data_IF_851884950845
#
_entry.id   IF_851884950845
#
_cell.length_a   1.000
_cell.length_b   1.000
_cell.length_c   1.000
_cell.angle_alpha   90.00
_cell.angle_beta   90.00
_cell.angle_gamma   90.00
#
_symmetry.space_group_name_H-M   'P 1'
#
loop_
_entity.id
_entity.type
_entity.pdbx_description
1 polymer ?
#
# COMPACT_ATOMS: atom_id res chain seq x y z
N UNK A 1 -10.36 -32.09 55.08
CA UNK A 1 -9.11 -31.74 55.50
C UNK A 1 -8.73 -32.05 53.98
N UNK A 2 -8.01 -30.70 53.19
CA UNK A 2 -7.66 -30.08 51.94
C UNK A 2 -6.45 -31.44 51.73
N UNK A 3 -6.24 -32.03 49.93
CA UNK A 3 -5.15 -32.43 49.93
C UNK A 3 -5.00 -31.54 48.49
N UNK A 4 -4.59 -30.76 48.60
CA UNK A 4 -4.40 -29.82 47.40
C UNK A 4 -2.59 -30.34 47.24
N UNK A 5 -2.26 -31.20 46.63
CA UNK A 5 -1.32 -31.60 45.57
C UNK A 5 -0.92 -30.69 45.09
N UNK A 6 0.56 -29.95 44.65
CA UNK A 6 1.47 -28.72 44.17
C UNK A 6 0.56 -28.97 42.62
N UNK A 7 0.19 -27.83 42.22
CA UNK A 7 0.27 -27.66 41.01
C UNK A 7 0.73 -27.50 40.07
N UNK A 8 1.41 -28.41 39.40
CA UNK A 8 2.51 -28.34 38.51
C UNK A 8 2.18 -27.50 36.96
N UNK A 9 2.88 -26.58 37.21
CA UNK A 9 2.67 -25.63 35.62
C UNK A 9 3.37 -26.43 35.03
N UNK A 10 2.88 -26.65 33.64
CA UNK A 10 4.19 -27.42 32.46
C UNK A 10 5.22 -25.85 32.42
N UNK A 11 6.51 -26.41 32.00
CA UNK A 11 7.10 -25.20 31.83
C UNK A 11 7.14 -24.92 30.20
N UNK A 12 6.23 -24.09 30.19
CA UNK A 12 6.52 -23.67 28.68
C UNK A 12 7.70 -22.64 28.36
N UNK A 13 8.31 -23.43 28.24
CA UNK A 13 9.83 -22.80 27.62
C UNK A 13 10.04 -22.21 26.62
N UNK A 14 9.31 -21.11 26.13
CA UNK A 14 9.67 -21.15 24.84
C UNK A 14 10.79 -20.15 24.75
N UNK A 15 11.53 -21.36 23.68
CA UNK A 15 12.96 -20.59 23.91
C UNK A 15 13.27 -19.08 23.18
N UNK A 16 14.24 -18.61 23.70
CA UNK A 16 14.81 -17.52 23.26
C UNK A 16 14.95 -16.99 22.21
N UNK A 17 14.96 -17.98 21.03
CA UNK A 17 14.76 -18.21 19.40
C UNK A 17 12.91 -18.24 19.09
N UNK A 18 12.49 -19.01 19.54
CA UNK A 18 11.46 -18.99 19.50
C UNK A 18 11.08 -17.35 19.81
N UNK A 19 10.92 -16.71 20.74
CA UNK A 19 10.49 -15.02 20.98
C UNK A 19 11.28 -14.59 19.81
N UNK A 20 11.92 -14.30 19.37
CA UNK A 20 13.02 -13.70 18.66
C UNK A 20 12.11 -14.04 17.09
N UNK A 21 12.15 -15.16 16.71
CA UNK A 21 11.12 -15.22 15.52
C UNK A 21 9.73 -14.60 16.05
N UNK A 22 9.04 -14.80 16.59
CA UNK A 22 7.65 -14.33 16.81
C UNK A 22 7.80 -13.18 16.59
N UNK A 23 8.19 -12.43 17.55
CA UNK A 23 8.87 -10.94 17.21
C UNK A 23 9.36 -10.38 16.00
N UNK A 24 10.02 -11.02 15.13
CA UNK A 24 10.23 -10.63 13.72
C UNK A 24 9.02 -10.98 13.02
N UNK A 25 8.27 -12.40 13.09
CA UNK A 25 7.15 -12.25 12.21
C UNK A 25 6.15 -10.81 12.54
N UNK A 26 5.75 -11.09 13.64
CA UNK A 26 4.98 -9.46 14.32
C UNK A 26 5.30 -8.37 13.38
N UNK A 27 6.50 -8.04 13.55
CA UNK A 27 7.13 -7.17 12.94
C UNK A 27 6.67 -6.69 11.32
N UNK A 28 7.29 -8.00 10.75
CA UNK A 28 6.50 -8.32 9.22
C UNK A 28 5.63 -7.93 9.14
N UNK A 29 4.83 -8.48 9.75
CA UNK A 29 3.40 -8.37 9.74
C UNK A 29 2.64 -7.33 9.85
N UNK A 30 3.54 -6.32 10.72
CA UNK A 30 2.93 -4.87 10.46
C UNK A 30 3.64 -3.96 9.92
N UNK A 31 5.01 -4.00 8.98
CA UNK A 31 5.85 -3.31 8.27
C UNK A 31 4.55 -3.78 6.85
N UNK A 32 4.15 -4.96 6.14
CA UNK A 32 3.22 -5.14 4.97
C UNK A 32 1.94 -4.68 5.37
N UNK A 33 1.51 -5.05 6.74
CA UNK A 33 0.40 -3.90 6.55
C UNK A 33 0.20 -2.45 6.43
N UNK A 34 1.28 -1.54 6.77
CA UNK A 34 1.69 -0.38 6.93
C UNK A 34 1.89 -0.19 5.24
N UNK A 35 2.99 -0.68 4.60
CA UNK A 35 2.69 -0.89 3.14
C UNK A 35 1.35 -0.95 2.31
N UNK A 36 0.73 -1.79 2.47
CA UNK A 36 -0.67 -1.82 1.92
C UNK A 36 -2.02 -0.85 2.15
N UNK A 37 -1.64 -0.35 3.55
CA UNK A 37 -2.43 0.80 4.00
C UNK A 37 -2.00 2.03 3.38
N UNK A 38 0.12 1.87 2.41
CA UNK A 38 -0.28 3.68 2.44
C UNK A 38 -0.06 3.49 0.70
N UNK A 39 -0.31 2.04 0.23
CA UNK A 39 -0.40 1.86 -1.35
C UNK A 39 -2.02 2.22 -1.49
N UNK A 40 -3.29 1.84 -0.76
CA UNK A 40 -4.50 2.39 -0.67
C UNK A 40 -4.68 3.72 -0.47
N UNK A 41 -3.71 4.35 0.26
CA UNK A 41 -3.66 6.15 1.04
C UNK A 41 -3.47 6.77 -0.62
N UNK A 42 -2.10 6.24 -0.99
CA UNK A 42 -2.11 7.04 -2.26
C UNK A 42 -2.91 7.17 -3.31
N UNK A 43 -3.65 6.61 -3.99
CA UNK A 43 -5.17 6.38 -4.70
C UNK A 43 -5.92 7.48 -3.72
N UNK A 44 -6.12 7.98 -2.68
CA UNK A 44 -7.23 8.69 -1.96
C UNK A 44 -6.43 10.11 -2.34
N UNK A 45 -4.83 10.28 -1.99
CA UNK A 45 -4.16 11.26 -2.23
C UNK A 45 -3.91 11.63 -3.65
N UNK A 46 -3.99 10.99 -4.79
CA UNK A 46 -3.81 11.22 -5.72
C UNK A 46 -5.20 12.17 -6.26
N UNK A 47 -6.25 11.61 -6.10
CA UNK A 47 -7.60 12.00 -6.01
C UNK A 47 -7.90 13.76 -5.33
N UNK A 48 -7.68 13.69 -4.25
CA UNK A 48 -7.89 14.77 -3.27
C UNK A 48 -6.77 16.13 -4.34
N UNK A 49 -5.17 15.76 -4.69
CA UNK A 49 -4.30 16.63 -5.18
C UNK A 49 -4.60 16.97 -6.44
N UNK A 50 -5.17 15.86 -7.34
CA UNK A 50 -6.34 16.59 -8.46
C UNK A 50 -7.27 17.58 -8.77
N UNK A 51 -8.02 17.12 -7.93
CA UNK A 51 -9.08 17.64 -7.22
C UNK A 51 -8.73 19.34 -6.93
N UNK A 52 -7.98 19.55 -6.09
CA UNK A 52 -7.89 20.71 -6.03
C UNK A 52 -7.02 21.42 -6.67
N UNK A 53 -5.76 21.00 -7.84
CA UNK A 53 -5.66 21.47 -8.74
C UNK A 53 -6.60 21.72 -10.07
N UNK A 54 -8.06 21.59 -9.62
CA UNK A 54 -8.80 21.63 -10.77
C UNK A 54 -8.94 20.82 -12.37
N UNK A 55 -7.73 19.64 -12.35
CA UNK A 55 -7.93 18.84 -13.08
C UNK A 55 -8.59 17.80 -13.43
N UNK A 56 -8.65 16.94 -14.39
CA UNK A 56 -9.47 15.61 -14.44
C UNK A 56 -8.72 15.03 -13.42
N UNK A 57 -9.75 14.17 -13.04
CA UNK A 57 -9.62 12.78 -11.73
C UNK A 57 -9.76 11.86 -12.87
N UNK A 58 -8.70 10.62 -12.29
CA UNK A 58 -8.52 9.17 -12.91
C UNK A 58 -10.13 8.63 -12.74
N UNK A 59 -9.98 7.24 -12.76
CA UNK A 59 -11.65 7.04 -12.72
C UNK A 59 -10.71 5.47 -11.79
N UNK A 60 -11.91 4.72 -10.77
CA UNK A 60 -10.97 4.03 -9.91
C UNK A 60 -9.74 3.13 -10.44
N UNK A 61 -10.35 2.49 -11.95
CA UNK A 61 -9.30 1.12 -12.15
C UNK A 61 -7.65 2.30 -12.33
N UNK A 62 -8.13 2.98 -12.90
CA UNK A 62 -7.25 4.38 -13.54
C UNK A 62 -5.87 4.81 -12.12
N UNK A 63 -7.08 5.14 -11.31
CA UNK A 63 -6.12 5.36 -9.86
C UNK A 63 -5.60 4.41 -9.65
N UNK A 64 -6.14 3.19 -9.19
CA UNK A 64 -5.34 1.70 -8.68
C UNK A 64 -4.01 1.80 -9.61
N UNK A 65 -4.42 1.92 -11.06
CA UNK A 65 -3.03 1.68 -11.93
C UNK A 65 -2.42 2.57 -11.58
N UNK A 66 -2.51 4.35 -11.09
CA UNK A 66 -1.11 4.67 -10.82
C UNK A 66 -0.68 4.77 -9.88
N UNK A 67 -1.40 3.76 -8.82
CA UNK A 67 -0.67 3.49 -7.26
C UNK A 67 0.59 2.45 -8.04
N UNK A 68 -0.10 1.69 -8.22
CA UNK A 68 0.97 0.23 -8.46
C UNK A 68 1.83 0.38 -9.76
N UNK A 69 1.81 1.86 -10.80
CA UNK A 69 3.33 2.43 -11.64
C UNK A 69 3.84 3.13 -10.31
N UNK A 70 3.90 3.49 -9.17
CA UNK A 70 4.61 4.20 -8.62
C UNK A 70 5.29 2.95 -7.68
N UNK A 71 4.51 2.03 -7.32
CA UNK A 71 5.05 0.90 -6.57
C UNK A 71 5.96 -0.04 -7.61
N UNK A 72 6.08 -0.08 -9.14
CA UNK A 72 7.00 -0.54 -10.06
C UNK A 72 8.08 0.23 -10.17
N UNK A 73 7.92 1.19 -10.47
CA UNK A 73 9.13 2.36 -10.43
C UNK A 73 9.65 2.20 -9.04
N UNK A 74 9.37 2.94 -8.38
CA UNK A 74 10.05 3.15 -6.48
C UNK A 74 10.22 2.00 -5.93
N UNK A 75 9.25 0.87 -6.02
CA UNK A 75 9.48 -0.50 -5.20
C UNK A 75 8.14 -0.08 -3.94
N UNK A 76 7.46 -1.24 -3.48
CA UNK A 76 6.97 -1.45 -2.76
C UNK A 76 7.17 -1.38 -1.32
N UNK A 77 8.56 -1.31 -0.71
CA UNK A 77 9.33 -0.80 0.34
C UNK A 77 8.77 0.45 0.74
N UNK A 78 8.78 1.76 -0.65
CA UNK A 78 8.86 3.05 -0.46
C UNK A 78 7.31 3.84 -0.46
N UNK A 79 6.43 2.60 -0.33
CA UNK A 79 4.83 3.22 -0.47
C UNK A 79 4.61 3.99 0.89
N UNK A 80 5.15 3.78 2.10
CA UNK A 80 4.65 4.60 3.39
C UNK A 80 5.13 5.66 2.64
N UNK A 81 6.69 6.15 2.58
CA UNK A 81 7.34 7.29 2.45
C UNK A 81 6.74 8.14 0.94
N UNK A 82 6.43 7.16 0.28
CA UNK A 82 5.82 8.03 -0.75
C UNK A 82 4.50 8.80 -0.57
N UNK A 83 3.69 7.93 0.26
CA UNK A 83 2.13 8.40 1.17
C UNK A 83 2.68 9.52 1.86
N UNK A 84 3.30 9.75 2.85
CA UNK A 84 4.08 10.56 3.53
C UNK A 84 4.31 11.53 2.81
N UNK A 85 5.18 11.67 1.73
CA UNK A 85 5.38 12.52 1.01
C UNK A 85 4.40 13.38 0.63
N UNK A 86 3.98 13.24 -0.01
CA UNK A 86 2.01 12.65 -0.95
C UNK A 86 1.47 14.17 0.20
N UNK A 87 0.99 13.42 1.33
CA UNK A 87 0.74 14.03 2.51
C UNK A 87 1.06 15.48 2.85
N UNK A 88 2.46 15.44 3.19
CA UNK A 88 3.14 16.65 3.76
C UNK A 88 3.56 17.87 2.68
N UNK A 89 3.72 17.39 1.32
CA UNK A 89 3.93 18.03 0.08
C UNK A 89 2.74 18.88 -0.97
N UNK A 90 1.82 17.75 -0.75
CA UNK A 90 0.58 18.01 -1.60
C UNK A 90 0.54 17.94 -3.32
N UNK A 91 0.41 19.18 -3.60
CA UNK A 91 1.02 18.95 -5.26
C UNK A 91 2.37 19.61 -5.35
N UNK A 92 3.12 20.08 -4.43
CA UNK A 92 4.64 19.96 -4.82
C UNK A 92 5.13 18.80 -4.45
N UNK A 93 4.54 17.74 -4.03
CA UNK A 93 5.35 16.46 -4.07
C UNK A 93 6.37 15.66 -5.68
N UNK A 94 7.11 15.48 -5.37
CA UNK A 94 7.96 14.44 -6.34
C UNK A 94 6.79 13.76 -6.68
N UNK A 95 6.06 12.65 -6.05
CA UNK A 95 5.70 11.43 -6.66
C UNK A 95 4.24 11.54 -6.98
N UNK A 96 3.64 13.12 -6.50
CA UNK A 96 2.94 13.46 -6.85
C UNK A 96 2.54 13.86 -8.67
N UNK A 97 3.50 14.29 -8.74
CA UNK A 97 4.27 15.12 -10.16
C UNK A 97 4.70 13.47 -10.89
N UNK A 98 5.06 12.68 -10.56
CA UNK A 98 5.00 11.66 -11.17
C UNK A 98 3.65 10.72 -11.65
N UNK A 99 3.01 10.62 -10.97
CA UNK A 99 1.60 10.75 -10.91
C UNK A 99 1.15 11.33 -12.42
N UNK A 100 1.39 12.63 -12.84
CA UNK A 100 0.53 13.36 -14.09
C UNK A 100 1.66 12.85 -14.84
N UNK A 101 2.95 12.51 -14.68
CA UNK A 101 3.66 12.18 -16.27
C UNK A 101 2.78 10.77 -16.29
N UNK A 102 2.60 9.95 -15.90
CA UNK A 102 2.04 8.60 -15.80
C UNK A 102 0.67 8.66 -16.26
N UNK A 103 0.10 9.27 -16.07
CA UNK A 103 -1.53 9.77 -16.29
C UNK A 103 -1.86 10.36 -17.88
N UNK A 104 -0.47 11.04 -18.40
CA UNK A 104 -0.55 11.59 -19.70
C UNK A 104 -0.21 10.02 -20.77
N UNK A 105 0.56 9.52 -20.20
CA UNK A 105 0.91 8.27 -20.49
C UNK A 105 -0.23 7.23 -20.88
N UNK A 106 -1.12 7.30 -20.11
CA UNK A 106 -2.49 6.20 -20.23
C UNK A 106 -3.16 7.17 -21.64
N UNK A 107 -2.77 8.79 -21.28
CA UNK A 107 -4.29 9.68 -22.56
C UNK A 107 -3.31 8.92 -23.83
N UNK A 108 -2.08 9.03 -24.01
CA UNK A 108 -1.47 8.42 -24.94
C UNK A 108 -1.52 7.33 -25.99
N UNK A 109 -1.33 6.49 -24.91
CA UNK A 109 -1.61 4.80 -25.32
C UNK A 109 -2.85 4.47 -24.90
N UNK A 110 -3.99 5.14 -24.95
CA UNK A 110 -5.42 4.65 -25.27
C UNK A 110 -5.67 3.91 -24.05
N UNK A 111 -5.02 4.00 -22.74
CA UNK A 111 -5.29 3.21 -21.60
C UNK A 111 -6.33 4.14 -20.57
N UNK A 112 -7.98 3.20 -21.04
CA UNK A 112 -8.96 3.85 -20.59
C UNK A 112 -9.62 2.89 -19.26
N UNK A 113 -10.23 3.30 -18.48
CA UNK A 113 -10.74 3.03 -17.19
C UNK A 113 -11.14 1.78 -17.96
N UNK A 114 -12.21 1.10 -18.73
CA UNK A 114 -12.46 0.49 -19.58
C UNK A 114 -11.72 -1.21 -19.75
N UNK A 115 -10.96 -0.29 -20.38
CA UNK A 115 -9.56 -1.58 -20.74
C UNK A 115 -8.96 -1.98 -19.66
N UNK A 116 -8.79 -1.36 -18.26
CA UNK A 116 -7.76 -1.57 -17.22
C UNK A 116 -9.29 -2.81 -16.31
N UNK A 117 -10.15 -2.03 -15.97
CA UNK A 117 -11.52 -2.98 -15.70
C UNK A 117 -11.90 -4.44 -16.71
N UNK A 118 -11.10 -4.72 -18.41
CA UNK A 118 -10.88 -5.36 -18.36
C UNK A 118 -9.92 -6.55 -18.16
N UNK A 119 -8.51 -5.82 -18.42
CA UNK A 119 -7.37 -6.86 -17.97
C UNK A 119 -7.73 -7.42 -16.36
N UNK A 120 -8.16 -6.36 -15.47
CA UNK A 120 -8.46 -7.08 -14.20
C UNK A 120 -9.62 -8.26 -13.70
N UNK A 121 -10.34 -7.95 -14.71
CA UNK A 121 -11.73 -9.31 -14.99
C UNK A 121 -10.36 -10.42 -15.61
N UNK A 122 -9.41 -10.75 -16.38
CA UNK A 122 -8.94 -11.40 -16.88
C UNK A 122 -9.26 -11.49 -18.68
N UNK A 123 -10.05 -10.21 -18.72
CA UNK A 123 -10.29 -10.33 -20.57
C UNK A 123 -9.31 -9.62 -21.28
N UNK A 124 -8.34 -10.18 -21.52
CA UNK A 124 -7.15 -9.65 -22.35
C UNK A 124 -8.29 -8.89 -23.57
N UNK A 125 -8.10 -7.69 -24.36
CA UNK A 125 -8.27 -7.37 -25.10
C UNK A 125 -7.79 -8.19 -26.62
#
# INVERSE_FOLDING_TARGET
MDSGGPLEIPPAIISQEDIFNELDHSRLLAKTKRILQAHEAIGQQILELRRQEGIRIPAGFQTERLSEMLEEEYGGEEMIKISDDMRQKGVHSHFYKATKTFFNYFRREGVTEALLRQTWQGRLP
#
